data_IF_044826801644
#
_entry.id   IF_044826801644
#
_cell.length_a   1.000
_cell.length_b   1.000
_cell.length_c   1.000
_cell.angle_alpha   90.00
_cell.angle_beta   90.00
_cell.angle_gamma   90.00
#
_symmetry.space_group_name_H-M   'P 1'
#
loop_
_entity.id
_entity.type
_entity.pdbx_description
1 polymer ?
#
# COMPACT_ATOMS: atom_id res chain seq x y z
N UNK A 1 20.22 -0.26 -0.54
CA UNK A 1 19.51 0.41 -0.88
C UNK A 1 18.42 0.35 0.01
N UNK A 2 17.94 1.45 0.54
CA UNK A 2 16.69 1.77 1.34
C UNK A 2 15.23 1.10 0.85
N UNK A 3 14.32 -0.02 1.12
CA UNK A 3 13.35 -0.31 0.21
C UNK A 3 12.34 1.03 0.15
N UNK A 4 12.17 0.61 -0.70
CA UNK A 4 11.22 2.07 -1.34
C UNK A 4 9.66 1.64 -0.47
N UNK A 5 9.19 2.67 -0.16
CA UNK A 5 7.97 2.98 0.35
C UNK A 5 6.80 3.63 -0.21
N UNK A 6 5.75 3.11 -0.27
CA UNK A 6 4.61 3.69 -0.77
C UNK A 6 3.52 3.74 0.04
N UNK A 7 2.15 4.73 -0.07
CA UNK A 7 0.95 4.83 0.43
C UNK A 7 0.15 4.12 -0.46
N UNK A 8 -0.09 2.60 -0.20
CA UNK A 8 -1.45 1.94 -1.27
C UNK A 8 -2.50 0.84 -0.28
N UNK A 9 -3.54 -0.08 -0.22
CA UNK A 9 -4.61 1.11 -1.23
C UNK A 9 -4.79 2.41 -0.19
N UNK A 10 -5.78 2.92 -0.89
CA UNK A 10 -6.58 4.06 -0.36
C UNK A 10 -7.56 3.65 0.16
N UNK A 11 -8.06 4.36 1.16
CA UNK A 11 -9.66 3.64 2.14
C UNK A 11 -10.36 3.21 1.28
N UNK A 12 -10.96 3.33 0.46
CA UNK A 12 -12.29 2.08 -0.85
C UNK A 12 -11.66 1.03 -0.81
N UNK A 13 -10.32 0.90 -0.93
CA UNK A 13 -10.09 -0.53 -1.62
C UNK A 13 -9.52 -1.36 -0.10
N UNK A 14 -9.19 -0.61 1.13
CA UNK A 14 -8.58 -1.13 1.98
C UNK A 14 -8.75 -2.51 2.81
N UNK A 15 -10.44 -2.81 2.85
CA UNK A 15 -11.01 -3.75 3.14
C UNK A 15 -10.71 -4.71 2.08
N UNK A 16 -10.91 -4.47 0.75
CA UNK A 16 -10.78 -6.16 0.19
C UNK A 16 -8.83 -5.78 0.56
N UNK A 17 -7.91 -5.45 0.17
CA UNK A 17 -7.06 -5.42 0.48
C UNK A 17 -6.75 -6.41 1.12
N UNK A 18 -6.61 -6.44 2.90
CA UNK A 18 -6.60 -6.70 3.78
C UNK A 18 -7.15 -8.33 3.71
N UNK A 19 -8.47 -8.06 3.11
CA UNK A 19 -8.87 -9.53 3.52
C UNK A 19 -8.54 -10.67 2.01
N UNK A 20 -8.15 -10.25 1.23
CA UNK A 20 -7.35 -11.07 0.46
C UNK A 20 -6.08 -11.00 -0.10
N UNK A 21 -5.48 -10.25 0.71
CA UNK A 21 -3.61 -9.98 0.67
C UNK A 21 -3.75 -9.89 -0.98
N UNK A 22 -4.08 -8.26 -0.93
CA UNK A 22 -3.82 -7.21 -1.98
C UNK A 22 -3.16 -6.10 -1.83
N UNK A 23 -2.78 -5.30 -2.82
CA UNK A 23 -1.99 -4.11 -3.54
C UNK A 23 -2.92 -3.64 -4.47
N UNK A 24 -3.21 -2.51 -4.52
CA UNK A 24 -4.08 -2.11 -5.80
C UNK A 24 -4.16 -0.52 -5.99
N UNK A 25 -5.35 -0.41 -7.04
CA UNK A 25 -5.35 1.13 -7.46
C UNK A 25 -6.63 0.96 -8.84
N UNK A 26 -7.54 1.44 -8.61
CA UNK A 26 -7.84 2.04 -10.11
C UNK A 26 -7.41 2.95 -10.86
N UNK A 27 -7.65 3.04 -12.08
CA UNK A 27 -7.23 4.45 -13.05
C UNK A 27 -8.67 4.36 -14.08
N UNK A 28 -9.08 5.71 -14.06
CA UNK A 28 -10.06 6.23 -15.19
C UNK A 28 -9.59 7.13 -16.31
N UNK A 29 -8.66 7.62 -16.18
CA UNK A 29 -7.85 8.83 -16.86
C UNK A 29 -6.37 8.29 -17.00
N UNK A 30 -5.80 8.75 -18.12
CA UNK A 30 -4.34 8.61 -18.58
C UNK A 30 -3.55 8.94 -17.79
N UNK A 31 -3.28 9.74 -16.38
CA UNK A 31 -2.69 9.98 -15.47
C UNK A 31 -2.55 8.77 -14.85
N UNK A 32 -3.73 7.97 -14.58
CA UNK A 32 -4.06 7.13 -13.43
C UNK A 32 -3.49 6.05 -14.16
N UNK A 33 -3.64 5.71 -15.50
CA UNK A 33 -3.19 4.53 -16.01
C UNK A 33 -1.13 4.79 -16.58
N UNK A 34 -1.04 5.63 -16.30
CA UNK A 34 0.58 5.74 -16.29
C UNK A 34 1.25 5.91 -15.07
N UNK A 35 -0.04 5.54 -13.69
CA UNK A 35 0.39 5.48 -12.03
C UNK A 35 0.38 4.00 -12.20
N UNK A 36 -0.63 2.84 -12.98
CA UNK A 36 -0.66 1.94 -12.92
C UNK A 36 0.37 1.53 -14.07
N UNK A 37 0.70 1.61 -14.67
CA UNK A 37 2.06 1.22 -15.47
C UNK A 37 3.65 1.49 -14.13
N UNK A 38 3.29 2.59 -13.90
CA UNK A 38 4.60 2.33 -12.10
C UNK A 38 4.70 1.48 -11.66
N UNK A 39 3.00 1.29 -10.77
CA UNK A 39 3.14 0.03 -9.34
C UNK A 39 3.41 -1.29 -10.70
N UNK A 40 3.30 -1.21 -11.92
CA UNK A 40 3.71 -2.69 -12.44
C UNK A 40 5.65 -2.71 -12.20
N UNK A 41 6.22 -1.60 -12.30
CA UNK A 41 7.66 -1.53 -12.14
C UNK A 41 7.75 -1.44 -10.85
N UNK A 42 7.30 -1.46 -9.42
CA UNK A 42 7.34 -1.48 -8.16
C UNK A 42 8.45 -2.78 -7.92
N UNK A 43 9.74 -2.67 -7.88
CA UNK A 43 9.92 -4.19 -6.96
C UNK A 43 9.65 -4.69 -6.10
N UNK A 44 9.64 -6.11 -6.12
CA UNK A 44 9.23 -7.23 -5.30
C UNK A 44 9.80 -7.16 -4.05
N UNK A 45 9.37 -7.12 -2.95
CA UNK A 45 9.36 -7.00 -1.65
C UNK A 45 9.37 -5.21 -1.21
N UNK A 46 9.36 -4.89 -1.99
CA UNK A 46 8.82 -2.85 -2.05
C UNK A 46 7.76 -3.03 -0.72
N UNK A 47 8.03 -1.96 0.60
CA UNK A 47 7.09 -1.73 1.35
C UNK A 47 5.63 -1.17 1.16
N UNK A 48 4.79 -0.87 1.68
CA UNK A 48 3.03 0.05 1.58
C UNK A 48 2.92 -0.06 3.06
N UNK A 49 2.12 1.21 3.26
CA UNK A 49 1.86 1.20 4.40
C UNK A 49 0.15 1.87 3.59
N UNK A 50 -0.87 1.14 4.53
CA UNK A 50 -2.56 1.77 4.28
C UNK A 50 -2.95 2.28 5.40
N UNK A 51 -4.02 3.08 5.45
CA UNK A 51 -4.83 3.48 6.43
C UNK A 51 -6.46 3.24 6.45
N UNK A 52 -7.06 2.72 7.52
CA UNK A 52 -8.25 2.37 7.21
C UNK A 52 -9.34 3.95 7.38
N UNK A 53 -10.46 4.07 7.45
CA UNK A 53 -11.50 4.81 7.26
C UNK A 53 -11.56 5.24 9.12
N UNK A 54 -10.77 4.14 9.42
CA UNK A 54 -11.46 4.23 11.39
C UNK A 54 -10.25 4.57 11.58
N UNK A 55 -9.04 4.72 10.71
CA UNK A 55 -7.57 5.81 11.20
C UNK A 55 -6.01 4.40 11.68
N UNK A 56 -6.74 3.01 11.64
CA UNK A 56 -5.68 1.81 11.95
C UNK A 56 -4.98 1.65 10.67
N UNK A 57 -3.79 1.33 11.41
CA UNK A 57 -2.75 1.84 9.98
C UNK A 57 -2.26 0.36 9.62
N UNK A 58 -2.04 -0.48 8.52
CA UNK A 58 -1.20 -1.41 8.39
C UNK A 58 -0.04 -1.52 7.55
N UNK A 59 1.06 -2.26 7.97
CA UNK A 59 1.94 -2.62 6.28
C UNK A 59 2.13 -3.53 5.75
N UNK A 60 2.79 -3.94 4.60
CA UNK A 60 2.64 -4.76 3.85
C UNK A 60 3.58 -4.85 2.86
N UNK A 61 3.72 -6.24 2.49
CA UNK A 61 4.76 -6.25 1.27
C UNK A 61 4.30 -6.65 0.02
N UNK A 62 4.48 -6.05 -1.45
CA UNK A 62 4.07 -6.05 -2.66
C UNK A 62 4.78 -7.52 -3.30
N UNK A 63 4.17 -8.17 -3.86
CA UNK A 63 5.06 -9.16 -4.53
C UNK A 63 3.81 -9.73 -5.71
N UNK A 64 4.85 -10.25 -6.94
CA UNK A 64 4.02 -10.78 -8.20
C UNK A 64 3.80 -9.67 -8.96
N UNK A 65 3.40 -10.26 -10.52
CA UNK A 65 3.15 -8.97 -11.32
C UNK A 65 1.81 -8.60 -11.28
N UNK A 66 1.71 -7.57 -12.07
CA UNK A 66 0.26 -6.49 -11.95
C UNK A 66 -0.74 -7.32 -12.44
N UNK A 67 -1.91 -7.46 -11.89
CA UNK A 67 -3.36 -8.19 -13.11
C UNK A 67 -4.45 -6.96 -12.93
N UNK A 68 -4.77 -7.74 -14.28
CA UNK A 68 -6.59 -6.59 -13.77
C UNK A 68 -7.36 -7.92 -12.97
N UNK A 69 -8.35 -7.34 -12.16
CA UNK A 69 -9.19 -7.90 -11.50
C UNK A 69 -11.07 -7.55 -11.88
N UNK A 70 -11.87 -7.73 -12.42
CA UNK A 70 -12.94 -7.75 -13.05
C UNK A 70 -13.50 -8.05 -12.21
N UNK A 71 -13.49 -8.67 -11.48
CA UNK A 71 -14.63 -9.48 -10.54
C UNK A 71 -15.52 -8.15 -9.34
N UNK A 72 -17.20 -8.33 -9.56
CA UNK A 72 -18.15 -7.97 -9.03
C UNK A 72 -17.63 -6.73 -7.54
N UNK A 73 -16.68 -7.11 -6.70
CA UNK A 73 -15.81 -6.93 -5.28
C UNK A 73 -14.95 -6.28 -6.04
N UNK A 74 -14.12 -6.00 -7.11
CA UNK A 74 -12.76 -5.41 -7.54
C UNK A 74 -13.46 -3.90 -8.13
N UNK A 75 -14.84 -4.41 -8.78
CA UNK A 75 -15.49 -2.84 -9.17
C UNK A 75 -16.58 -2.12 -8.15
N UNK A 76 -16.81 -2.93 -7.13
CA UNK A 76 -17.21 -2.32 -6.04
C UNK A 76 -16.40 -1.51 -4.96
N UNK A 77 -14.92 -2.33 -4.54
CA UNK A 77 -14.19 -1.41 -4.34
C UNK A 77 -12.60 -0.42 -4.83
N UNK A 78 -13.37 -0.02 -5.97
CA UNK A 78 -12.75 0.62 -7.08
C UNK A 78 -11.66 -0.04 -6.76
N UNK A 79 -11.08 -1.02 -7.13
CA UNK A 79 -9.67 -1.94 -7.05
C UNK A 79 -9.22 -3.17 -8.17
N UNK A 80 -9.32 -2.51 -9.40
CA UNK A 80 -9.06 -3.16 -10.45
C UNK A 80 -7.58 -3.87 -10.73
N UNK A 81 -6.73 -2.84 -10.68
CA UNK A 81 -5.40 -3.45 -10.76
C UNK A 81 -4.58 -3.34 -9.47
N UNK A 82 -4.61 -4.82 -9.18
CA UNK A 82 -4.19 -5.20 -8.07
C UNK A 82 -2.48 -6.20 -8.20
N UNK A 83 -1.67 -6.59 -7.28
CA UNK A 83 -0.62 -7.08 -6.88
C UNK A 83 -1.34 -7.80 -5.85
N UNK A 84 -0.25 -9.02 -5.79
CA UNK A 84 -0.52 -9.42 -4.16
C UNK A 84 0.34 -9.08 -3.10
N UNK A 85 -0.56 -9.11 -2.28
CA UNK A 85 0.77 -8.20 -0.83
C UNK A 85 0.24 -8.95 0.49
N UNK A 86 1.68 -9.33 0.77
CA UNK A 86 1.41 -9.58 2.59
C UNK A 86 1.15 -8.83 3.46
N UNK A 87 0.04 -8.86 4.35
CA UNK A 87 0.21 -7.80 5.40
C UNK A 87 0.10 -8.11 7.01
N UNK A 88 0.40 -7.07 7.93
CA UNK A 88 0.49 -7.18 8.70
C UNK A 88 -0.78 -7.92 9.86
N UNK A 89 -1.04 -8.87 10.16
CA UNK A 89 -2.29 -9.49 10.60
C UNK A 89 -3.44 -9.03 11.58
N UNK A 90 -2.32 -7.42 12.39
CA UNK A 90 -3.15 -7.05 13.36
C UNK A 90 -2.66 -5.17 12.79
N UNK A 91 -3.48 -4.39 13.04
CA UNK A 91 -3.10 -2.76 13.26
C UNK A 91 -1.70 -2.56 13.77
N UNK A 92 -0.92 -2.04 13.42
CA UNK A 92 -0.34 -1.67 13.80
C UNK A 92 -0.16 -0.09 14.72
N UNK A 93 0.11 -0.21 15.79
CA UNK A 93 -0.04 0.86 16.82
C UNK A 93 0.65 2.19 16.08
N UNK A 94 -0.18 3.49 16.46
CA UNK A 94 0.21 4.59 15.82
C UNK A 94 2.00 5.03 16.09
N UNK A 95 2.29 4.95 17.51
CA UNK A 95 3.35 5.34 17.88
C UNK A 95 4.95 4.30 17.37
N UNK A 96 4.44 2.88 16.68
CA UNK A 96 5.38 2.66 15.92
C UNK A 96 5.46 2.83 14.42
N UNK A 97 4.31 3.53 13.82
CA UNK A 97 4.51 3.85 12.70
C UNK A 97 5.59 4.80 12.11
N UNK A 98 6.38 4.93 11.10
CA UNK A 98 7.34 5.82 10.64
C UNK A 98 6.65 6.82 10.69
N UNK A 99 7.23 8.09 11.05
CA UNK A 99 6.79 9.75 11.08
C UNK A 99 6.58 10.47 9.95
N UNK A 100 7.62 9.78 8.97
CA UNK A 100 7.54 10.37 7.47
C UNK A 100 6.20 9.67 6.83
N UNK A 101 5.98 8.53 7.43
CA UNK A 101 4.86 7.95 7.04
C UNK A 101 3.16 8.55 7.62
N UNK A 102 3.31 8.66 9.25
CA UNK A 102 2.23 9.72 9.60
C UNK A 102 1.74 11.11 8.73
N UNK A 103 3.28 11.90 8.57
CA UNK A 103 3.34 13.05 7.95
C UNK A 103 2.61 12.56 6.98
N UNK A 104 2.97 11.70 5.95
CA UNK A 104 2.18 11.23 4.48
C UNK A 104 0.70 10.94 4.53
N UNK A 105 0.35 9.97 5.25
CA UNK A 105 -0.90 10.38 5.44
C UNK A 105 -1.95 11.56 5.71
N UNK A 106 -1.35 12.61 7.00
CA UNK A 106 -1.44 13.42 7.38
C UNK A 106 -2.23 14.68 6.37
N UNK A 107 -1.20 14.97 5.42
CA UNK A 107 -1.36 15.77 4.20
C UNK A 107 -1.95 15.09 3.55
N UNK A 108 -2.49 13.82 3.30
CA UNK A 108 -3.08 13.32 2.07
C UNK A 108 -2.36 12.92 0.60
N UNK A 109 -3.02 12.89 -0.15
CA UNK A 109 -2.23 12.40 -1.22
C UNK A 109 -2.48 11.61 -2.26
N UNK A 110 -2.20 10.93 -2.82
CA UNK A 110 -2.39 9.74 -3.67
C UNK A 110 -2.17 8.57 -3.49
N UNK A 111 -3.03 7.51 -4.12
CA UNK A 111 -2.50 6.05 -3.89
C UNK A 111 -0.96 5.96 -5.34
N UNK A 112 -0.14 5.09 -4.39
CA UNK A 112 1.02 4.56 -4.93
C UNK A 112 2.47 5.71 -4.58
N UNK A 113 1.92 6.47 -4.46
CA UNK A 113 2.83 8.19 -3.63
C UNK A 113 4.16 7.07 -2.93
N UNK A 114 5.23 7.17 -3.27
CA UNK A 114 6.38 7.05 -2.39
C UNK A 114 6.59 8.10 -1.33
N UNK A 115 6.99 7.61 -0.16
CA UNK A 115 7.05 7.91 0.91
C UNK A 115 8.61 8.63 0.90
N UNK A 116 9.17 9.63 0.77
CA UNK A 116 10.60 10.46 0.19
C UNK A 116 11.29 10.41 1.59
N UNK A 117 11.40 9.46 2.44
CA UNK A 117 12.50 10.16 3.66
C UNK A 117 13.46 8.50 3.80
N UNK A 118 14.59 9.23 4.11
CA UNK A 118 16.19 8.07 4.07
C UNK A 118 15.75 7.13 5.08
N UNK A 119 15.28 7.15 5.77
CA UNK A 119 15.00 6.49 7.02
C UNK A 119 13.81 5.05 7.04
N UNK A 120 12.77 6.24 6.20
CA UNK A 120 11.18 5.16 6.23
C UNK A 120 11.63 3.73 5.63
N UNK A 121 12.39 3.58 5.02
CA UNK A 121 12.87 1.94 4.65
C UNK A 121 12.92 1.28 5.63
N UNK A 122 14.34 1.79 6.16
CA UNK A 122 14.65 0.62 7.67
C UNK A 122 14.03 1.00 8.80
N UNK A 123 12.69 1.99 9.10
CA UNK A 123 12.10 1.99 10.07
C UNK A 123 10.68 0.77 9.60
N UNK A 124 10.51 0.54 8.32
CA UNK A 124 8.83 0.22 7.87
C UNK A 124 10.08 -1.46 8.17
N UNK A 125 11.28 -1.71 7.23
CA UNK A 125 12.05 -3.14 7.73
C UNK A 125 11.99 -3.69 9.10
N UNK A 126 11.79 -2.67 10.19
CA UNK A 126 12.10 -3.30 11.34
C UNK A 126 10.47 -3.56 11.79
N UNK A 127 9.41 -2.49 11.91
CA UNK A 127 8.37 -2.96 12.22
C UNK A 127 7.89 -4.40 11.48
N UNK A 128 8.09 -4.26 10.21
CA UNK A 128 7.97 -5.79 9.28
C UNK A 128 8.61 -6.69 9.91
N UNK A 129 9.57 -6.82 10.56
CA UNK A 129 10.53 -8.01 11.48
C UNK A 129 10.23 -8.46 12.63
N UNK A 130 8.99 -7.29 13.19
CA UNK A 130 8.42 -7.55 14.39
C UNK A 130 6.79 -8.04 14.33
N UNK A 131 6.38 -7.66 13.42
CA UNK A 131 4.90 -7.72 13.11
C UNK A 131 4.43 -8.39 11.60
N UNK A 132 5.28 -8.86 10.37
CA UNK A 132 5.49 -9.87 9.98
C UNK A 132 4.66 -10.81 9.89
N UNK A 133 4.17 -11.27 9.03
CA UNK A 133 3.57 -12.74 9.03
C UNK A 133 4.74 -13.97 8.07
#
# INVERSE_FOLDING_TARGET
MSDAVYRAPMPNGVERALTYGLCGMAADDERSIRRVERFGQVPDGSFVWTRTERGEFFLGRISGPLREDRSADAVASNMIFVRDCQWTSEPVPEHEVPAATLQTFARGGRNLQQTHDPRVGAESASVWRARGR
#
